data_IF_496464930617
#
_entry.id   IF_496464930617
#
_cell.length_a   1.000
_cell.length_b   1.000
_cell.length_c   1.000
_cell.angle_alpha   90.00
_cell.angle_beta   90.00
_cell.angle_gamma   90.00
#
_symmetry.space_group_name_H-M   'P 1'
#
loop_
_entity.id
_entity.type
_entity.pdbx_description
1 polymer ?
#
# COMPACT_ATOMS: atom_id res chain seq x y z
N UNK A 1 19.61 -18.04 -3.45
CA UNK A 1 19.04 -17.34 -4.60
C UNK A 1 18.07 -17.95 -5.14
N UNK A 2 17.47 -18.27 -5.22
CA UNK A 2 16.40 -18.67 -6.16
C UNK A 2 14.93 -17.54 -6.60
N UNK A 3 16.04 -17.09 -7.87
CA UNK A 3 15.04 -15.78 -8.28
C UNK A 3 13.89 -17.63 -8.93
N UNK A 4 12.92 -16.62 -8.32
CA UNK A 4 11.43 -16.97 -8.82
C UNK A 4 10.32 -16.16 -9.50
N UNK A 5 10.78 -15.32 -10.43
CA UNK A 5 10.41 -15.13 -11.42
C UNK A 5 9.76 -16.02 -12.36
N UNK A 6 8.60 -16.03 -11.66
CA UNK A 6 7.66 -17.28 -12.56
C UNK A 6 6.30 -16.07 -13.11
N UNK A 7 7.15 -15.75 -14.20
CA UNK A 7 6.52 -15.13 -15.11
C UNK A 7 4.90 -15.60 -15.44
N UNK A 8 3.96 -15.12 -14.10
CA UNK A 8 2.92 -14.37 -13.96
C UNK A 8 2.07 -13.31 -14.73
N UNK A 9 1.06 -13.64 -15.53
CA UNK A 9 0.72 -12.38 -16.11
C UNK A 9 0.56 -10.98 -14.79
N UNK A 10 0.82 -10.50 -14.60
CA UNK A 10 0.51 -8.93 -14.07
C UNK A 10 -0.24 -9.19 -12.65
N UNK A 11 -0.26 -10.69 -11.77
CA UNK A 11 -0.73 -11.20 -11.07
C UNK A 11 -0.91 -9.56 -9.98
N UNK A 12 -1.62 -9.34 -9.72
CA UNK A 12 -2.32 -7.84 -8.47
C UNK A 12 -1.29 -8.12 -7.81
N UNK A 13 -0.26 -6.82 -7.32
CA UNK A 13 0.27 -6.84 -6.03
C UNK A 13 -0.31 -7.19 -4.76
N UNK A 14 0.07 -7.84 -3.48
CA UNK A 14 -0.27 -8.41 -2.37
C UNK A 14 -1.21 -7.63 -1.94
N UNK A 15 -1.18 -6.07 -2.05
CA UNK A 15 -1.67 -4.75 -1.50
C UNK A 15 -3.06 -4.55 -2.10
N UNK A 16 -2.71 -4.72 -3.84
CA UNK A 16 -4.01 -4.33 -4.91
C UNK A 16 -4.99 -5.44 -4.36
N UNK A 17 -4.12 -6.78 -4.67
CA UNK A 17 -5.03 -8.05 -4.32
C UNK A 17 -5.86 -8.02 -3.33
N UNK A 18 -5.56 -7.45 -2.34
CA UNK A 18 -6.18 -7.10 -0.59
C UNK A 18 -7.68 -6.34 -0.90
N UNK A 19 -7.30 -5.17 -1.97
CA UNK A 19 -8.09 -3.61 -1.83
C UNK A 19 -8.90 -4.10 -2.83
N UNK A 20 -8.49 -5.11 -3.75
CA UNK A 20 -9.63 -5.33 -5.24
C UNK A 20 -10.91 -6.29 -4.31
N UNK A 21 -10.24 -6.99 -3.55
CA UNK A 21 -11.19 -7.86 -2.45
C UNK A 21 -11.90 -7.57 -1.96
N UNK A 22 -11.63 -6.37 -1.06
CA UNK A 22 -12.63 -5.61 -0.37
C UNK A 22 -12.97 -4.78 -0.76
N UNK A 23 -13.20 -4.40 -1.88
CA UNK A 23 -14.08 -3.34 -2.74
C UNK A 23 -14.99 -4.72 -3.23
N UNK A 24 -14.77 -6.61 -3.92
CA UNK A 24 -15.56 -6.98 -4.44
C UNK A 24 -17.03 -7.77 -3.78
N UNK A 25 -17.15 -7.05 -2.36
CA UNK A 25 -18.08 -7.02 -1.18
C UNK A 25 -18.81 -6.33 -1.51
N UNK A 26 -19.05 -5.03 -2.25
CA UNK A 26 -19.74 -4.42 -2.64
C UNK A 26 -19.98 -3.39 -1.39
N UNK A 27 -20.85 -2.34 -1.18
CA UNK A 27 -21.96 -1.04 -0.45
C UNK A 27 -20.79 -0.45 -0.33
N UNK A 28 -20.28 0.01 1.10
CA UNK A 28 -19.69 1.58 0.94
C UNK A 28 -17.61 0.62 1.05
N UNK A 29 -17.57 0.65 -0.83
CA UNK A 29 -16.40 0.21 -1.27
C UNK A 29 -14.92 0.98 -1.08
N UNK A 30 -15.40 2.41 -0.76
CA UNK A 30 -14.61 3.15 -0.26
C UNK A 30 -13.81 3.20 1.15
N UNK A 31 -14.59 3.20 1.67
CA UNK A 31 -13.97 2.79 3.31
C UNK A 31 -13.23 1.74 3.51
N UNK A 32 -14.49 0.53 2.82
CA UNK A 32 -13.35 -0.54 2.69
C UNK A 32 -12.05 -0.60 2.61
N UNK A 33 -11.91 -0.74 1.15
CA UNK A 33 -11.08 -0.59 0.14
C UNK A 33 -9.51 0.34 1.12
N UNK A 34 -10.19 1.53 1.73
CA UNK A 34 -9.18 2.09 2.12
C UNK A 34 -8.53 1.76 3.40
N UNK A 35 -9.10 1.11 4.46
CA UNK A 35 -8.87 0.58 5.33
C UNK A 35 -8.57 -1.13 5.20
N UNK A 36 -8.42 -1.71 4.29
CA UNK A 36 -8.14 -3.02 4.00
C UNK A 36 -6.51 -2.41 3.45
N UNK A 37 -6.32 -1.21 2.79
CA UNK A 37 -5.32 -1.27 1.93
C UNK A 37 -3.92 -0.64 2.99
N UNK A 38 -4.35 0.44 3.46
CA UNK A 38 -3.90 0.76 4.85
C UNK A 38 -3.22 -0.13 5.48
N UNK A 39 -4.14 -1.15 5.98
CA UNK A 39 -3.66 -2.01 6.51
C UNK A 39 -2.61 -3.11 5.90
N UNK A 40 -3.01 -3.40 4.70
CA UNK A 40 -2.38 -4.25 3.56
C UNK A 40 -0.63 -3.26 3.80
N UNK A 41 -0.48 -2.33 3.36
CA UNK A 41 0.68 -1.29 2.98
C UNK A 41 1.31 -1.23 4.52
N UNK A 42 0.59 -0.99 5.46
CA UNK A 42 1.95 -1.38 6.87
C UNK A 42 2.26 -2.48 7.04
N UNK A 43 1.66 -3.70 6.38
CA UNK A 43 2.35 -4.92 7.14
C UNK A 43 3.29 -5.44 5.59
N UNK A 44 3.13 -5.08 4.17
CA UNK A 44 3.59 -5.73 3.18
C UNK A 44 4.81 -4.78 2.50
N UNK A 45 4.82 -3.42 3.38
CA UNK A 45 5.48 -2.30 2.68
C UNK A 45 5.41 -1.70 1.69
N UNK A 46 5.69 -0.36 1.17
CA UNK A 46 5.53 0.16 0.07
C UNK A 46 6.33 -0.66 -1.24
N UNK A 47 7.30 -1.44 -0.91
CA UNK A 47 8.17 -2.29 -2.11
C UNK A 47 7.09 -3.29 -3.13
N UNK A 48 5.93 -3.46 -2.08
CA UNK A 48 5.26 -4.26 -3.06
C UNK A 48 4.18 -3.20 -4.04
N UNK A 49 4.26 -2.27 -3.58
CA UNK A 49 3.16 -1.33 -4.44
C UNK A 49 4.33 -0.89 -6.30
N UNK A 50 3.15 -0.89 -7.15
CA UNK A 50 3.70 -0.33 -8.40
C UNK A 50 4.31 1.23 -8.61
N UNK A 51 5.03 1.42 -8.45
CA UNK A 51 5.70 3.04 -9.20
C UNK A 51 4.67 3.50 -9.75
N UNK A 52 4.12 3.09 -10.71
CA UNK A 52 3.10 4.12 -11.34
C UNK A 52 1.79 4.00 -10.82
N UNK A 53 1.95 3.38 -9.76
CA UNK A 53 0.48 3.64 -8.89
C UNK A 53 0.29 5.13 -8.13
N UNK A 54 0.95 5.77 -7.94
CA UNK A 54 1.55 6.63 -6.91
C UNK A 54 0.92 8.15 -7.91
N UNK A 55 1.32 7.59 -9.37
CA UNK A 55 1.48 8.59 -10.44
C UNK A 55 -0.11 8.77 -10.65
N UNK A 56 -0.78 8.03 -10.24
CA UNK A 56 -2.28 7.88 -10.62
C UNK A 56 -3.45 8.22 -9.84
N UNK A 57 -2.63 8.31 -8.46
CA UNK A 57 -3.50 8.62 -7.51
C UNK A 57 -3.50 10.10 -7.33
N UNK A 58 -4.54 11.15 -7.04
CA UNK A 58 -4.39 12.26 -6.53
C UNK A 58 -4.07 12.54 -4.70
N UNK A 59 -2.69 13.80 -4.90
CA UNK A 59 -2.28 13.94 -3.88
C UNK A 59 -1.39 12.74 -3.26
N UNK A 60 -0.48 11.72 -3.78
CA UNK A 60 0.23 11.34 -3.67
C UNK A 60 1.33 12.15 -2.70
N UNK A 61 1.72 12.88 -3.98
CA UNK A 61 3.26 13.69 -2.86
C UNK A 61 3.05 13.85 -1.57
N UNK A 62 1.41 14.64 -1.53
CA UNK A 62 1.27 14.87 0.41
C UNK A 62 1.71 13.90 1.02
N UNK A 63 0.44 12.54 0.91
CA UNK A 63 0.62 11.42 1.54
C UNK A 63 1.88 10.78 1.61
N UNK A 64 3.02 11.00 0.77
CA UNK A 64 4.50 10.68 1.12
C UNK A 64 4.97 11.73 1.80
N UNK A 65 4.73 12.61 1.76
CA UNK A 65 5.40 13.47 2.91
C UNK A 65 4.84 13.48 3.93
N UNK A 66 3.39 13.01 4.16
CA UNK A 66 2.75 12.97 5.44
C UNK A 66 4.07 11.71 5.87
N UNK A 67 3.61 10.91 5.35
CA UNK A 67 4.31 9.53 5.96
C UNK A 67 5.03 9.53 6.12
N UNK A 68 6.65 10.15 5.79
CA UNK A 68 7.64 10.82 6.49
C UNK A 68 7.81 11.30 7.57
N UNK A 69 7.03 12.49 7.50
CA UNK A 69 7.13 13.29 9.18
C UNK A 69 6.02 12.28 9.86
N UNK A 70 5.34 11.34 9.87
CA UNK A 70 4.94 10.32 11.01
C UNK A 70 5.84 9.47 11.20
N UNK A 71 6.66 8.56 10.07
CA UNK A 71 7.84 7.78 10.34
C UNK A 71 8.70 8.46 11.37
N UNK A 72 9.02 9.57 10.71
CA UNK A 72 10.04 10.43 11.91
C UNK A 72 9.56 10.38 13.14
N UNK A 73 8.35 11.25 13.77
CA UNK A 73 7.84 11.34 14.86
C UNK A 73 8.27 9.57 15.56
N UNK A 74 7.75 8.82 15.00
CA UNK A 74 8.23 7.69 15.54
C UNK A 74 9.18 7.13 16.10
N UNK A 75 10.34 7.13 15.37
CA UNK A 75 11.58 7.40 15.66
C UNK A 75 12.36 8.01 16.34
N UNK A 76 11.76 9.20 16.18
CA UNK A 76 12.31 9.98 17.22
C UNK A 76 11.90 9.86 19.17
N UNK A 77 10.38 9.22 18.99
CA UNK A 77 9.82 8.52 19.80
C UNK A 77 10.61 7.25 20.77
N UNK A 78 10.78 6.53 19.76
CA UNK A 78 11.73 5.50 20.21
C UNK A 78 12.86 5.07 20.69
N UNK A 79 13.57 6.55 20.92
CA UNK A 79 14.78 6.78 21.44
C UNK A 79 14.60 7.03 23.05
N UNK A 80 14.29 6.24 23.60
CA UNK A 80 14.38 5.77 25.13
C UNK A 80 15.22 5.22 25.43
#
# INVERSE_FOLDING_TARGET
MKDSDDGQPDALNVVFRTIAFAISFGGDTDTIGTMAGAIAGAFYGDANLPVDSFKRMEGSDYYIEASEVIFKMLTEKNVV
#
